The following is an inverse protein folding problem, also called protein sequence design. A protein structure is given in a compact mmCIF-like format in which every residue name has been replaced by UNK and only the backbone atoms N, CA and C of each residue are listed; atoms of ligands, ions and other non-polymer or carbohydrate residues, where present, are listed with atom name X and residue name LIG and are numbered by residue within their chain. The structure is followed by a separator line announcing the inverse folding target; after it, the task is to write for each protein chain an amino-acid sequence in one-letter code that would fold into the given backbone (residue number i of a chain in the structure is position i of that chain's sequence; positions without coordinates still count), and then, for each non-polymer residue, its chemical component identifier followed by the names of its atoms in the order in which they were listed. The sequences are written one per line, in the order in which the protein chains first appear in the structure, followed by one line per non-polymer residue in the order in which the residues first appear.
data_IF_318889469784
#
_entry.id   IF_318889469784
#
_cell.length_a   1.000
_cell.length_b   1.000
_cell.length_c   1.000
_cell.angle_alpha   90.00
_cell.angle_beta   90.00
_cell.angle_gamma   90.00
#
_symmetry.space_group_name_H-M   'P 1'
#
loop_
_entity.id
_entity.type
_entity.pdbx_description
1 polymer ?
#
# COMPACT_ATOMS: atom_id res chain seq x y z
N UNK A 1 -14.29 -6.27 -9.43
CA UNK A 1 -12.76 -5.86 -9.89
C UNK A 1 -12.72 -6.85 -11.25
N UNK A 2 -12.83 -6.25 -12.56
CA UNK A 2 -13.03 -6.97 -13.99
C UNK A 2 -11.32 -7.14 -13.75
N UNK A 3 -11.03 -8.37 -13.37
CA UNK A 3 -9.99 -9.25 -14.27
C UNK A 3 -9.39 -8.97 -15.25
N UNK A 4 -8.56 -7.94 -15.73
CA UNK A 4 -8.18 -8.35 -16.97
C UNK A 4 -7.62 -9.38 -17.84
N UNK A 5 -8.83 -10.49 -18.62
CA UNK A 5 -7.86 -11.69 -18.85
C UNK A 5 -7.35 -11.47 -19.86
N UNK A 6 -6.17 -11.60 -20.29
CA UNK A 6 -5.01 -11.83 -20.83
C UNK A 6 -5.73 -12.80 -22.03
N UNK A 7 -6.22 -12.06 -23.06
CA UNK A 7 -6.67 -13.10 -24.41
C UNK A 7 -5.93 -12.96 -25.56
N UNK A 8 -4.98 -14.07 -25.37
CA UNK A 8 -4.10 -15.29 -26.15
C UNK A 8 -4.74 -15.01 -27.83
N UNK A 9 -5.87 -15.43 -27.82
CA UNK A 9 -6.18 -14.85 -29.40
C UNK A 9 -5.84 -14.11 -30.21
N UNK A 10 -6.54 -12.29 -29.42
CA UNK A 10 -6.12 -11.08 -30.04
C UNK A 10 -4.59 -11.30 -29.60
N UNK A 11 -3.43 -11.58 -28.85
CA UNK A 11 -2.46 -11.84 -28.80
C UNK A 11 -1.60 -12.13 -29.86
N UNK A 12 -2.09 -13.62 -30.17
CA UNK A 12 -1.98 -14.29 -31.40
C UNK A 12 -2.06 -13.85 -32.95
N UNK A 13 -3.19 -13.44 -33.10
CA UNK A 13 -3.26 -12.61 -34.06
C UNK A 13 -2.12 -11.29 -34.85
N UNK A 14 -2.07 -10.57 -33.07
CA UNK A 14 -0.94 -9.00 -33.51
C UNK A 14 0.21 -9.75 -34.08
N UNK A 15 0.64 -10.82 -33.56
CA UNK A 15 1.98 -11.68 -33.48
C UNK A 15 1.87 -11.71 -35.23
N UNK A 16 0.75 -12.60 -35.36
CA UNK A 16 1.07 -13.15 -37.38
C UNK A 16 1.02 -11.84 -38.16
N UNK A 17 0.35 -10.92 -37.92
CA UNK A 17 -0.23 -9.44 -38.39
C UNK A 17 1.28 -8.77 -39.04
N UNK A 18 1.87 -9.01 -37.28
CA UNK A 18 3.50 -8.78 -37.73
C UNK A 18 4.63 -9.21 -38.22
N UNK A 19 4.12 -10.44 -38.96
CA UNK A 19 5.04 -11.60 -39.82
C UNK A 19 5.73 -12.50 -38.78
N UNK A 20 5.24 -13.26 -37.49
CA UNK A 20 5.36 -13.89 -37.11
C UNK A 20 4.79 -15.47 -37.27
N UNK A 21 5.53 -16.70 -37.75
CA UNK A 21 5.07 -17.80 -37.66
C UNK A 21 3.67 -17.99 -36.57
N UNK A 22 2.57 -18.62 -37.49
CA UNK A 22 1.43 -18.86 -36.46
C UNK A 22 2.09 -19.88 -35.22
N UNK A 23 2.99 -20.91 -35.37
CA UNK A 23 3.55 -21.70 -34.36
C UNK A 23 4.01 -20.71 -33.08
N UNK A 24 4.88 -19.98 -33.22
CA UNK A 24 5.62 -19.08 -32.60
C UNK A 24 4.55 -18.12 -31.97
N UNK A 25 3.66 -17.33 -32.51
CA UNK A 25 2.66 -16.46 -32.27
C UNK A 25 2.04 -17.54 -30.86
N UNK A 26 1.71 -18.27 -31.54
CA UNK A 26 0.91 -19.19 -30.18
C UNK A 26 2.04 -19.63 -29.13
N UNK A 27 2.85 -20.11 -29.20
CA UNK A 27 3.69 -20.59 -28.31
C UNK A 27 4.26 -19.29 -27.48
N UNK A 28 4.01 -18.22 -27.71
CA UNK A 28 4.64 -17.33 -27.62
C UNK A 28 3.94 -16.40 -26.73
N UNK A 29 2.25 -16.37 -26.77
CA UNK A 29 0.95 -16.30 -26.07
C UNK A 29 0.69 -17.27 -25.11
N UNK A 30 1.53 -18.49 -25.23
CA UNK A 30 0.88 -19.54 -24.15
C UNK A 30 1.96 -18.70 -22.93
N UNK A 31 2.82 -18.67 -23.23
CA UNK A 31 4.47 -18.68 -22.44
C UNK A 31 4.02 -17.46 -21.68
N UNK A 32 3.69 -16.55 -22.41
CA UNK A 32 3.08 -15.18 -21.98
C UNK A 32 2.07 -15.21 -21.04
N UNK A 33 0.67 -15.93 -21.45
CA UNK A 33 -0.08 -16.04 -20.17
C UNK A 33 -0.07 -16.51 -18.85
N UNK A 34 1.25 -17.96 -18.90
CA UNK A 34 1.09 -18.45 -17.95
C UNK A 34 2.43 -17.82 -16.82
N UNK A 35 3.25 -17.16 -17.34
CA UNK A 35 3.89 -16.42 -16.66
C UNK A 35 2.87 -14.87 -16.15
N UNK A 36 2.28 -14.66 -16.42
CA UNK A 36 1.05 -13.80 -15.93
C UNK A 36 0.26 -14.66 -14.70
N UNK A 37 0.19 -15.49 -14.85
CA UNK A 37 -0.35 -16.28 -13.76
C UNK A 37 0.39 -16.42 -13.12
N UNK A 38 1.95 -16.88 -13.22
CA UNK A 38 2.66 -16.97 -11.92
C UNK A 38 3.28 -15.78 -11.28
N UNK A 39 3.38 -14.99 -11.63
CA UNK A 39 3.13 -13.56 -11.00
C UNK A 39 2.40 -13.17 -10.23
N UNK A 40 2.19 -13.66 -9.33
CA UNK A 40 1.19 -12.81 -8.10
C UNK A 40 0.94 -11.47 -8.31
N UNK A 41 -0.20 -10.57 -8.66
CA UNK A 41 -0.09 -9.10 -9.16
C UNK A 41 0.16 -8.98 -7.28
N UNK A 42 0.73 -7.96 -7.24
CA UNK A 42 0.87 -7.14 -5.70
C UNK A 42 -0.38 -6.64 -6.38
N UNK A 43 -1.93 -6.79 -5.67
CA UNK A 43 -3.00 -6.27 -5.72
C UNK A 43 -3.38 -4.80 -5.48
N UNK A 44 -3.72 -4.01 -5.60
CA UNK A 44 -3.73 -2.27 -4.92
C UNK A 44 -4.65 -2.77 -4.00
N UNK A 45 -5.20 -3.69 -3.58
CA UNK A 45 -5.92 -4.12 -1.95
C UNK A 45 -4.35 -4.64 -1.13
N UNK A 46 -3.39 -5.41 -1.34
CA UNK A 46 -2.44 -5.36 -0.42
C UNK A 46 -1.75 -3.74 -0.30
N UNK A 47 -1.65 -2.95 -1.51
CA UNK A 47 -0.70 -1.13 -0.97
C UNK A 47 -2.20 -0.55 -0.32
N UNK A 48 -3.20 -0.82 -0.31
CA UNK A 48 -4.43 0.29 0.60
C UNK A 48 -4.82 -0.67 1.89
N UNK A 49 -4.23 -2.19 2.10
CA UNK A 49 -4.13 -2.93 3.58
C UNK A 49 -3.09 -2.17 3.94
N UNK A 50 -1.80 -2.14 3.11
CA UNK A 50 -0.26 -1.46 3.94
C UNK A 50 -0.79 0.00 4.67
N UNK A 51 -1.24 0.42 3.42
CA UNK A 51 -1.49 2.31 3.50
C UNK A 51 -2.40 2.50 5.12
N UNK A 52 -3.25 1.63 5.18
CA UNK A 52 -4.14 1.12 6.38
C UNK A 52 -3.78 0.97 7.67
N UNK A 53 -2.53 -0.09 7.80
CA UNK A 53 -1.77 -0.37 8.74
C UNK A 53 -0.95 0.83 8.90
N UNK A 54 -0.31 1.47 8.22
CA UNK A 54 0.74 2.25 8.71
C UNK A 54 -0.11 3.59 9.58
N UNK A 55 -1.61 3.90 8.82
CA UNK A 55 -2.16 5.28 9.16
C UNK A 55 -2.38 4.62 10.36
N UNK A 56 -3.06 3.39 10.89
CA UNK A 56 -3.43 3.20 11.85
C UNK A 56 -2.41 3.44 13.39
N UNK A 57 -1.39 2.58 12.62
CA UNK A 57 -0.09 2.93 13.75
C UNK A 57 0.39 4.26 13.63
N UNK A 58 0.35 5.39 12.93
CA UNK A 58 0.97 6.83 13.10
C UNK A 58 -0.28 7.14 13.84
N UNK A 59 -1.33 6.97 13.69
CA UNK A 59 -2.14 7.49 14.68
C UNK A 59 -3.04 6.78 16.14
N UNK A 60 -2.30 5.52 16.61
CA UNK A 60 -1.72 5.39 17.75
C UNK A 60 -0.73 6.07 18.74
N UNK A 61 0.71 6.26 17.22
CA UNK A 61 1.67 6.89 18.49
C UNK A 61 1.13 8.65 18.14
N UNK A 62 0.71 8.99 17.38
CA UNK A 62 -0.04 10.71 17.94
C UNK A 62 -0.76 10.83 19.14
N UNK A 63 -1.74 9.86 19.24
CA UNK A 63 -2.88 9.92 19.95
C UNK A 63 -1.77 9.82 21.95
N UNK A 64 -0.78 8.67 21.30
CA UNK A 64 0.13 8.65 22.99
C UNK A 64 1.23 9.61 23.13
N UNK A 65 1.60 10.28 21.93
CA UNK A 65 2.12 11.70 22.29
C UNK A 65 1.54 12.83 22.80
N UNK A 66 0.53 12.87 22.10
CA UNK A 66 -1.07 13.90 23.08
C UNK A 66 -1.06 13.72 24.25
N UNK A 67 -1.55 12.61 24.56
CA UNK A 67 -1.76 11.96 25.85
C UNK A 67 -0.39 12.55 26.96
N UNK A 68 0.53 12.21 26.66
CA UNK A 68 2.11 12.27 27.25
C UNK A 68 2.49 13.82 27.52
N UNK A 69 1.40 14.50 26.47
CA UNK A 69 1.92 16.05 26.56
C UNK A 69 1.39 16.56 27.72
N UNK A 70 -0.20 15.72 27.27
CA UNK A 70 -1.33 16.76 28.82
C UNK A 70 -0.91 16.54 29.77
N UNK A 71 -0.40 15.24 30.13
CA UNK A 71 0.36 14.52 31.59
C UNK A 71 1.62 15.42 32.12
N UNK A 72 2.14 15.90 31.09
CA UNK A 72 3.76 16.65 30.97
C UNK A 72 3.17 17.86 31.77
N UNK A 73 2.15 18.82 30.49
CA UNK A 73 1.81 19.98 31.13
C UNK A 73 1.30 20.15 32.33
N UNK A 74 0.13 19.15 32.49
CA UNK A 74 0.09 19.14 34.34
C UNK A 74 0.83 19.31 35.51
N UNK A 75 1.80 18.15 35.22
CA UNK A 75 3.00 17.92 36.11
C UNK A 75 4.04 19.09 36.20
N UNK A 76 3.92 20.00 34.97
CA UNK A 76 4.99 21.50 35.13
C UNK A 76 3.72 22.36 35.36
N UNK A 77 2.70 22.55 35.88
CA UNK A 77 1.58 23.38 36.28
C UNK A 77 1.25 23.07 37.33
N UNK A 78 1.72 22.12 38.13
CA UNK A 78 1.30 21.61 38.87
C UNK A 78 2.43 22.01 40.16
N UNK A 79 3.86 21.95 39.47
CA UNK A 79 5.25 22.11 40.04
C UNK A 79 5.22 23.85 40.25
N UNK A 80 5.29 24.59 39.23
CA UNK A 80 5.00 25.92 38.72
C UNK A 80 4.44 26.49 39.98
N UNK A 81 2.70 26.55 40.04
CA UNK A 81 1.93 26.91 40.12
C UNK A 81 1.95 27.31 41.93
N UNK A 82 2.73 26.85 42.84
CA UNK A 82 3.02 26.70 44.43
C UNK A 82 3.99 27.87 44.18
N UNK A 83 5.46 27.69 43.49
CA UNK A 83 5.95 28.53 43.50
C UNK A 83 5.94 30.22 43.42
N UNK A 84 4.35 30.28 42.40
CA UNK A 84 4.09 31.79 41.97
C UNK A 84 3.17 32.20 43.14
N UNK A 85 3.16 31.53 43.74
CA UNK A 85 2.01 31.98 44.97
C UNK A 85 3.28 32.58 46.21
N UNK A 86 4.42 31.59 46.64
CA UNK A 86 5.25 32.08 47.15
C UNK A 86 6.34 33.44 46.93
N UNK A 87 5.96 33.93 45.80
CA UNK A 87 6.95 34.99 44.94
C UNK A 87 5.74 36.14 45.10
N UNK A 88 4.56 35.93 45.13
CA UNK A 88 3.53 37.22 45.01
C UNK A 88 2.62 37.20 46.52
#
# INVERSE_FOLDING_TARGET
MAATTFDTLKFTKRLIEAGSSPEFAEATAEAFKDAQHESRPVTKTDIDLLRSDLGGRIGTLESKIDSTRWILLILIVAIIAPQLKDLF
#
